data_IF_227529457894
#
_entry.id   IF_227529457894
#
_cell.length_a   1.000
_cell.length_b   1.000
_cell.length_c   1.000
_cell.angle_alpha   90.00
_cell.angle_beta   90.00
_cell.angle_gamma   90.00
#
_symmetry.space_group_name_H-M   'P 1'
#
loop_
_entity.id
_entity.type
_entity.pdbx_description
1 polymer ?
#
# COMPACT_ATOMS: atom_id res chain seq x y z
N UNK A 1 14.11 23.83 32.06
CA UNK A 1 12.67 23.22 31.63
C UNK A 1 13.09 21.82 32.21
N UNK A 2 12.23 20.71 32.16
CA UNK A 2 12.17 19.72 32.06
C UNK A 2 11.82 19.02 30.77
N UNK A 3 12.18 17.79 30.80
CA UNK A 3 12.06 17.21 29.26
C UNK A 3 10.42 16.95 28.40
N UNK A 4 9.64 16.99 29.91
CA UNK A 4 7.86 17.05 29.23
C UNK A 4 7.71 18.45 28.91
N UNK A 5 8.40 19.27 29.63
CA UNK A 5 7.85 20.54 29.16
C UNK A 5 7.93 21.17 27.59
N UNK A 6 9.67 20.96 27.43
CA UNK A 6 10.10 20.60 26.14
C UNK A 6 9.54 20.08 25.31
N UNK A 7 9.05 18.76 25.08
CA UNK A 7 8.05 18.18 24.37
C UNK A 7 6.62 18.53 24.23
N UNK A 8 5.99 19.27 25.04
CA UNK A 8 4.81 20.13 24.85
C UNK A 8 4.94 21.60 24.40
N UNK A 9 5.97 22.12 24.70
CA UNK A 9 6.27 23.26 23.60
C UNK A 9 6.69 22.71 22.51
N UNK A 10 7.25 22.06 22.21
CA UNK A 10 7.20 21.15 20.70
C UNK A 10 6.43 21.04 19.84
N UNK A 11 5.43 20.08 20.41
CA UNK A 11 4.15 19.72 20.05
C UNK A 11 2.83 20.75 19.84
N UNK A 12 3.23 22.08 20.77
CA UNK A 12 2.50 23.04 20.23
C UNK A 12 2.97 23.81 19.10
N UNK A 13 4.13 23.83 19.28
CA UNK A 13 4.98 24.56 17.97
C UNK A 13 3.95 23.65 16.73
N UNK A 14 4.06 22.44 16.42
CA UNK A 14 4.00 21.67 15.63
C UNK A 14 2.45 21.76 15.52
N UNK A 15 1.38 21.57 16.44
CA UNK A 15 -0.27 22.29 16.09
C UNK A 15 -0.33 23.38 15.75
N UNK A 16 0.36 24.00 16.08
CA UNK A 16 0.21 25.92 15.29
C UNK A 16 0.53 26.02 14.03
N UNK A 17 1.35 24.77 13.38
CA UNK A 17 2.00 25.16 12.09
C UNK A 17 3.84 25.46 12.07
N UNK A 18 4.21 25.74 13.50
CA UNK A 18 5.18 26.12 13.30
C UNK A 18 6.07 25.32 13.50
N UNK A 19 6.54 24.81 12.10
CA UNK A 19 7.24 23.18 12.48
C UNK A 19 9.04 23.53 12.49
N UNK A 20 9.55 24.44 12.10
CA UNK A 20 11.00 24.72 12.16
C UNK A 20 10.92 24.79 13.80
N UNK A 21 10.34 25.86 14.49
CA UNK A 21 10.54 25.97 15.99
C UNK A 21 10.07 24.93 16.44
N UNK A 22 9.05 23.98 16.49
CA UNK A 22 8.69 22.09 17.00
C UNK A 22 9.99 21.73 17.01
N UNK A 23 10.66 21.66 15.42
CA UNK A 23 11.68 20.68 15.28
C UNK A 23 13.21 20.96 16.20
N UNK A 24 13.52 22.25 16.52
CA UNK A 24 14.16 22.83 17.13
C UNK A 24 13.95 22.72 18.57
N UNK A 25 13.00 22.47 19.05
CA UNK A 25 12.40 22.44 20.28
C UNK A 25 12.67 20.85 20.63
N UNK A 26 11.86 19.94 19.91
CA UNK A 26 11.92 18.42 20.02
C UNK A 26 13.49 17.72 19.55
N UNK A 27 14.52 18.49 19.11
CA UNK A 27 15.58 17.89 18.93
C UNK A 27 16.60 17.78 20.18
N UNK A 28 16.23 18.70 21.12
CA UNK A 28 16.54 19.29 22.75
C UNK A 28 16.28 17.97 23.63
N UNK A 29 16.01 16.92 23.55
CA UNK A 29 14.86 16.05 24.23
C UNK A 29 16.11 14.88 23.94
N UNK A 30 16.65 14.63 24.92
CA UNK A 30 17.73 13.67 24.97
C UNK A 30 16.83 12.37 24.79
N UNK A 31 17.24 11.56 24.19
CA UNK A 31 16.72 9.88 23.67
C UNK A 31 17.00 9.63 25.57
N UNK A 32 16.04 8.70 25.94
CA UNK A 32 15.41 7.55 27.19
C UNK A 32 14.76 6.25 26.26
N UNK A 33 14.73 5.49 26.88
CA UNK A 33 13.80 4.28 26.45
C UNK A 33 12.09 4.78 27.28
N UNK A 34 11.38 5.90 26.79
CA UNK A 34 10.26 6.18 27.36
C UNK A 34 9.35 6.65 26.26
N UNK A 35 8.39 6.95 26.83
CA UNK A 35 6.94 7.35 26.05
C UNK A 35 7.35 8.73 25.30
N UNK A 36 7.64 9.89 26.16
CA UNK A 36 8.19 10.81 25.55
C UNK A 36 9.39 10.76 24.49
N UNK A 37 10.19 10.21 24.54
CA UNK A 37 11.52 10.06 23.58
C UNK A 37 10.76 9.23 22.35
N UNK A 38 9.54 8.20 22.38
CA UNK A 38 9.06 7.63 21.26
C UNK A 38 8.16 8.96 20.55
N UNK A 39 7.37 9.56 21.72
CA UNK A 39 6.71 10.95 21.18
C UNK A 39 7.14 11.46 20.16
N UNK A 40 8.72 11.85 20.53
CA UNK A 40 9.22 12.81 20.42
C UNK A 40 9.72 13.28 19.01
N UNK A 41 9.78 11.86 18.54
CA UNK A 41 10.68 11.06 17.69
C UNK A 41 9.69 11.03 16.21
N UNK A 42 8.01 10.70 17.08
CA UNK A 42 7.04 10.74 15.94
C UNK A 42 6.65 11.89 15.58
N UNK A 43 6.78 13.24 16.30
CA UNK A 43 6.08 14.53 15.82
C UNK A 43 7.32 15.64 15.31
N UNK A 44 8.62 14.52 15.62
CA UNK A 44 10.12 15.16 14.31
C UNK A 44 9.84 14.80 13.22
N UNK A 45 9.05 13.59 13.17
CA UNK A 45 9.30 12.78 11.84
C UNK A 45 8.20 13.75 11.52
N UNK A 46 6.91 14.22 11.57
CA UNK A 46 5.59 15.05 11.40
C UNK A 46 6.52 16.24 11.06
N UNK A 47 6.77 16.39 11.48
CA UNK A 47 7.58 18.09 11.38
C UNK A 47 8.48 18.35 10.49
N UNK A 48 9.38 17.16 10.21
CA UNK A 48 10.26 17.35 9.07
C UNK A 48 9.31 17.06 7.67
N UNK A 49 8.76 15.72 7.85
CA UNK A 49 7.94 15.76 6.59
C UNK A 49 7.22 17.19 6.03
N UNK A 50 6.45 17.86 7.09
CA UNK A 50 6.01 19.31 7.19
C UNK A 50 6.59 20.50 6.02
N UNK A 51 8.04 20.37 6.85
CA UNK A 51 9.29 21.07 6.11
C UNK A 51 9.92 20.86 4.58
N UNK A 52 9.70 19.53 4.17
CA UNK A 52 10.08 18.77 3.10
C UNK A 52 11.74 18.11 3.40
N UNK A 53 11.72 17.75 4.41
CA UNK A 53 13.12 17.29 5.00
C UNK A 53 12.60 15.26 5.32
N UNK A 54 12.34 14.50 4.09
CA UNK A 54 11.97 13.38 4.05
C UNK A 54 13.01 12.57 4.82
N UNK A 55 13.88 12.31 4.66
CA UNK A 55 14.95 11.50 5.02
C UNK A 55 15.12 11.63 6.36
N UNK A 56 15.04 12.71 6.77
CA UNK A 56 14.94 12.83 8.71
C UNK A 56 13.82 12.76 9.04
N UNK A 57 12.68 12.86 8.33
CA UNK A 57 11.25 12.50 8.87
C UNK A 57 10.99 10.72 9.03
N UNK A 58 11.67 10.10 7.53
CA UNK A 58 12.23 8.72 7.46
C UNK A 58 13.15 8.33 8.91
N UNK A 59 14.20 8.70 9.09
CA UNK A 59 15.17 8.34 10.42
C UNK A 59 14.19 8.67 11.47
N UNK A 60 13.37 9.70 11.68
CA UNK A 60 13.07 10.00 13.06
C UNK A 60 11.42 8.67 13.18
N UNK A 61 11.25 8.37 12.32
CA UNK A 61 9.76 7.63 12.36
C UNK A 61 10.62 5.99 12.57
N UNK A 62 11.72 5.84 11.83
CA UNK A 62 12.65 4.32 12.46
C UNK A 62 12.67 4.30 13.66
N UNK A 63 13.17 6.20 14.36
CA UNK A 63 13.66 5.86 16.18
C UNK A 63 12.51 5.51 16.73
N UNK A 64 11.08 6.06 16.33
CA UNK A 64 10.08 5.93 17.44
C UNK A 64 9.59 4.17 16.84
N UNK A 65 9.59 3.88 16.09
CA UNK A 65 9.00 2.64 15.81
C UNK A 65 10.36 1.39 16.89
N UNK A 66 11.61 1.41 16.81
CA UNK A 66 12.62 1.36 17.43
C UNK A 66 12.46 1.37 19.12
N UNK A 67 11.70 2.27 19.34
CA UNK A 67 11.59 2.28 21.09
C UNK A 67 10.49 1.55 21.75
N UNK A 68 9.07 1.23 20.75
CA UNK A 68 8.15 0.08 20.82
C UNK A 68 7.79 0.13 22.24
N UNK A 69 7.49 1.31 22.60
CA UNK A 69 6.79 1.79 24.32
C UNK A 69 5.20 1.60 23.85
N UNK A 70 4.62 2.38 22.73
CA UNK A 70 3.02 2.58 22.75
C UNK A 70 2.86 1.92 21.50
N UNK A 71 2.00 0.72 21.27
CA UNK A 71 1.46 0.57 19.93
C UNK A 71 1.21 1.63 19.45
N UNK A 72 0.22 2.28 19.69
CA UNK A 72 -0.38 3.65 18.62
C UNK A 72 0.73 4.32 17.93
N UNK A 73 1.34 4.66 18.75
CA UNK A 73 2.63 5.43 18.20
C UNK A 73 3.65 4.66 17.34
N UNK A 74 3.73 3.44 17.40
CA UNK A 74 4.91 2.81 16.71
C UNK A 74 3.48 2.55 15.45
N UNK A 75 2.88 2.42 15.35
CA UNK A 75 1.43 2.20 14.28
C UNK A 75 1.80 3.20 13.43
N UNK A 76 1.66 4.42 13.83
CA UNK A 76 1.41 5.43 13.20
C UNK A 76 2.95 5.93 12.67
N UNK A 77 4.09 5.67 13.51
CA UNK A 77 5.22 6.40 12.78
C UNK A 77 5.52 4.67 11.86
N UNK A 78 4.85 3.32 11.94
CA UNK A 78 5.31 2.73 10.78
C UNK A 78 4.60 3.17 9.84
N UNK A 79 3.46 3.12 9.58
CA UNK A 79 2.85 3.85 8.76
C UNK A 79 2.92 4.87 7.98
N UNK A 80 3.47 6.04 8.10
CA UNK A 80 4.02 7.51 8.04
C UNK A 80 6.19 6.55 7.43
N UNK A 81 6.11 5.87 7.95
CA UNK A 81 7.47 5.08 7.14
C UNK A 81 7.53 4.36 5.80
N UNK A 82 6.22 3.34 5.89
CA UNK A 82 5.76 3.05 4.84
C UNK A 82 5.29 4.28 3.30
N UNK A 83 4.68 5.57 4.13
CA UNK A 83 4.44 6.31 3.18
C UNK A 83 5.09 7.11 2.89
N UNK A 84 6.52 7.25 3.07
CA UNK A 84 7.55 8.31 2.57
C UNK A 84 8.08 6.83 1.49
N UNK A 85 8.71 5.44 2.12
CA UNK A 85 9.29 4.33 1.56
C UNK A 85 8.45 4.56 0.15
N UNK A 86 7.13 4.50 0.22
CA UNK A 86 6.84 4.51 -1.27
C UNK A 86 7.06 5.77 -2.09
N UNK A 87 6.68 7.13 -1.55
CA UNK A 87 6.99 8.16 -2.36
C UNK A 87 8.35 8.29 -2.97
N UNK A 88 9.41 7.49 -2.43
CA UNK A 88 10.88 7.64 -2.62
C UNK A 88 11.12 7.12 -4.01
N UNK A 89 9.95 5.74 -3.96
CA UNK A 89 10.30 4.91 -5.49
C UNK A 89 11.61 4.21 -5.69
N UNK A 90 12.27 4.14 -4.10
CA UNK A 90 13.49 2.94 -4.53
C UNK A 90 13.09 1.68 -4.99
N UNK A 91 13.91 0.67 -5.17
CA UNK A 91 14.00 -0.37 -5.65
C UNK A 91 13.27 -1.39 -4.70
N UNK A 92 12.09 -2.41 -5.32
CA UNK A 92 11.02 -3.21 -5.25
C UNK A 92 11.62 -4.14 -3.85
N UNK A 93 13.19 -4.67 -3.79
CA UNK A 93 12.94 -4.90 -3.19
C UNK A 93 13.09 -5.09 -1.64
N UNK A 94 13.46 -4.00 -1.37
CA UNK A 94 13.99 -3.42 -0.18
C UNK A 94 12.60 -2.68 0.85
N UNK A 95 11.73 -1.98 0.10
CA UNK A 95 10.42 -1.52 -0.24
C UNK A 95 9.31 -1.81 0.62
N UNK A 96 9.43 -3.41 -0.53
CA UNK A 96 8.03 -4.14 0.03
C UNK A 96 8.22 -4.53 1.55
N UNK A 97 9.64 -4.87 2.09
CA UNK A 97 9.22 -5.78 3.25
C UNK A 97 8.51 -4.77 4.42
N UNK A 98 8.99 -3.75 4.45
CA UNK A 98 8.29 -2.57 5.03
C UNK A 98 6.85 -2.67 5.17
N UNK A 99 6.14 -3.03 4.18
CA UNK A 99 4.83 -2.56 3.79
C UNK A 99 4.22 -4.40 4.22
N UNK A 100 4.81 -5.27 3.74
CA UNK A 100 4.79 -6.66 4.81
C UNK A 100 4.75 -6.58 6.03
N UNK A 101 6.17 -5.98 6.90
CA UNK A 101 5.86 -5.62 7.93
C UNK A 101 4.85 -5.20 8.77
N UNK A 102 4.43 -3.59 8.31
CA UNK A 102 2.95 -3.12 8.60
C UNK A 102 2.18 -4.22 8.60
N UNK A 103 1.65 -5.07 7.15
CA UNK A 103 0.33 -5.59 7.66
C UNK A 103 0.12 -7.02 8.06
N UNK A 104 1.48 -7.40 8.72
CA UNK A 104 1.94 -8.14 9.61
C UNK A 104 1.27 -8.02 10.76
N UNK A 105 2.29 -6.76 11.45
CA UNK A 105 1.88 -6.36 12.68
C UNK A 105 0.73 -5.73 13.04
N UNK A 106 -0.15 -4.85 12.24
CA UNK A 106 -1.12 -4.01 12.19
C UNK A 106 -1.91 -4.64 10.79
N UNK A 107 -2.86 -5.98 10.90
CA UNK A 107 -3.49 -6.44 9.79
C UNK A 107 -4.67 -5.70 9.58
N UNK A 108 -5.45 -5.31 10.81
CA UNK A 108 -6.72 -4.79 11.12
C UNK A 108 -7.01 -3.46 11.86
N UNK A 109 -6.16 -2.48 11.13
CA UNK A 109 -5.95 -1.13 11.34
C UNK A 109 -6.65 0.08 10.43
N UNK A 110 -7.04 1.46 10.68
CA UNK A 110 -8.07 2.39 9.99
C UNK A 110 -6.50 2.69 8.96
N UNK A 111 -5.24 2.19 8.27
CA UNK A 111 -4.59 1.94 7.66
C UNK A 111 -4.08 1.17 6.75
N UNK A 112 -4.80 -0.44 6.96
CA UNK A 112 -4.30 -1.52 6.34
C UNK A 112 -4.85 -1.21 5.27
N UNK A 113 -5.89 -0.48 4.69
CA UNK A 113 -6.78 -0.46 3.02
C UNK A 113 -5.42 0.32 2.24
N UNK A 114 -4.30 1.33 2.83
CA UNK A 114 -4.09 1.96 1.84
C UNK A 114 -3.00 1.32 2.13
N UNK A 115 -2.32 0.61 3.10
CA UNK A 115 -1.11 0.19 2.75
C UNK A 115 -1.43 -0.82 1.83
N UNK A 116 -2.19 -1.95 1.39
CA UNK A 116 -1.94 -2.27 0.63
C UNK A 116 -2.49 -1.85 -1.09
N UNK A 117 -3.00 -1.07 -1.01
CA UNK A 117 -3.69 0.22 -2.25
C UNK A 117 -1.69 0.29 -2.46
N UNK A 118 -1.02 0.83 -1.51
CA UNK A 118 0.71 1.26 -2.36
C UNK A 118 1.17 0.52 -2.60
N UNK A 119 0.82 -0.93 -1.75
CA UNK A 119 1.56 -2.11 -2.31
C UNK A 119 1.50 -2.67 -3.42
N UNK A 120 -0.09 -2.59 -3.60
CA UNK A 120 -0.36 -3.41 -5.30
C UNK A 120 -0.20 -2.18 -6.37
N UNK A 121 0.28 -0.60 -5.86
CA UNK A 121 0.42 0.32 -7.25
C UNK A 121 1.97 0.27 -7.34
N UNK A 122 2.85 -0.48 -6.41
CA UNK A 122 4.52 -0.56 -6.73
C UNK A 122 4.37 -1.19 -7.21
N UNK A 123 3.60 -3.16 -7.14
CA UNK A 123 3.55 -4.54 -7.78
C UNK A 123 3.28 -3.34 -8.91
N UNK A 124 2.09 -3.25 -9.93
CA UNK A 124 1.41 -2.62 -10.57
C UNK A 124 3.02 -1.93 -11.36
N UNK A 125 3.35 -0.94 -11.09
CA UNK A 125 4.80 -0.05 -11.58
C UNK A 125 5.63 -1.35 -12.66
N UNK A 126 6.22 -1.94 -11.75
CA UNK A 126 6.56 -2.87 -11.98
C UNK A 126 6.32 -4.49 -12.43
N UNK A 127 5.11 -4.29 -13.40
CA UNK A 127 4.21 -5.16 -14.00
C UNK A 127 3.74 -6.65 -13.40
N UNK A 128 4.27 -6.74 -12.22
CA UNK A 128 4.21 -7.60 -11.68
C UNK A 128 2.44 -7.76 -10.79
N UNK A 129 1.59 -7.80 -11.89
CA UNK A 129 0.21 -8.26 -11.99
C UNK A 129 -0.13 -8.96 -10.45
N UNK A 130 0.44 -10.25 -10.93
CA UNK A 130 0.07 -11.37 -9.80
C UNK A 130 0.42 -10.97 -8.54
N UNK A 131 1.14 -10.25 -7.95
CA UNK A 131 1.48 -9.75 -6.69
C UNK A 131 0.44 -8.79 -6.34
N UNK A 132 0.42 -7.42 -7.25
CA UNK A 132 -0.73 -6.68 -7.29
C UNK A 132 -1.92 -7.14 -6.92
N UNK A 133 -2.40 -7.90 -7.59
CA UNK A 133 -3.60 -8.77 -7.61
C UNK A 133 -3.67 -9.31 -6.20
N UNK A 134 -3.01 -9.97 -5.42
CA UNK A 134 -2.82 -10.56 -4.35
C UNK A 134 -3.12 -9.48 -3.09
N UNK A 135 -2.22 -8.45 -3.27
CA UNK A 135 -2.20 -7.35 -2.71
C UNK A 135 -4.18 -7.12 -2.54
N UNK A 136 -4.46 -6.92 -3.20
CA UNK A 136 -6.15 -6.17 -3.01
C UNK A 136 -7.49 -6.70 -3.16
N UNK A 137 -7.08 -8.30 -3.43
CA UNK A 137 -8.00 -9.29 -3.05
C UNK A 137 -8.07 -9.64 -1.29
N UNK A 138 -6.75 -9.31 -0.49
CA UNK A 138 -7.31 -9.19 0.65
C UNK A 138 -7.92 -8.23 1.57
N UNK A 139 -8.05 -7.66 0.65
CA UNK A 139 -8.91 -6.00 1.64
C UNK A 139 -10.33 -6.72 1.55
N UNK A 140 -10.87 -6.27 2.81
CA UNK A 140 -11.85 -6.90 3.00
C UNK A 140 -13.13 -5.95 2.19
N UNK A 141 -13.15 -4.90 2.45
CA UNK A 141 -14.15 -3.68 1.60
C UNK A 141 -13.27 -2.84 0.81
N UNK A 142 -13.03 -3.56 -0.77
CA UNK A 142 -12.50 -2.70 -1.64
C UNK A 142 -13.26 -1.01 -1.89
N UNK A 143 -13.03 -0.54 -2.12
CA UNK A 143 -13.50 1.02 -2.47
C UNK A 143 -13.86 0.62 -4.12
N UNK A 144 -14.35 1.43 -4.78
CA UNK A 144 -14.72 1.38 -6.27
C UNK A 144 -13.45 1.24 -7.24
N UNK A 145 -12.34 2.59 -6.69
CA UNK A 145 -11.17 2.05 -7.30
C UNK A 145 -10.43 1.29 -7.42
N UNK A 146 -10.61 0.56 -5.88
CA UNK A 146 -9.78 -1.02 -5.96
C UNK A 146 -10.33 -1.69 -7.08
N UNK A 147 -11.52 -1.77 -6.61
CA UNK A 147 -12.43 -2.89 -7.32
C UNK A 147 -12.46 -2.88 -9.40
N UNK A 148 -12.06 -1.55 -9.22
CA UNK A 148 -12.00 -1.33 -11.25
C UNK A 148 -10.29 -1.72 -10.91
N UNK A 149 -9.54 -1.70 -10.11
CA UNK A 149 -8.56 -1.94 -10.62
C UNK A 149 -7.75 -3.53 -10.49
N UNK A 150 -8.94 -4.51 -9.89
CA UNK A 150 -8.63 -6.35 -9.44
C UNK A 150 -9.41 -6.34 -10.83
N UNK A 151 -10.32 -5.29 -11.28
CA UNK A 151 -10.80 -6.15 -12.78
C UNK A 151 -10.19 -6.02 -13.91
N UNK A 152 -9.01 -4.62 -13.68
CA UNK A 152 -8.10 -4.25 -14.50
C UNK A 152 -6.87 -5.78 -14.17
N UNK A 153 -6.92 -6.08 -13.33
CA UNK A 153 -5.59 -7.01 -13.22
C UNK A 153 -6.05 -8.47 -13.22
N UNK A 154 -7.45 -8.54 -13.36
CA UNK A 154 -7.75 -10.05 -13.74
C UNK A 154 -7.70 -10.47 -15.25
N UNK A 155 -7.65 -8.97 -16.01
CA UNK A 155 -8.27 -8.99 -17.43
C UNK A 155 -5.83 -8.90 -17.54
N UNK A 156 -5.42 -8.47 -17.40
CA UNK A 156 -3.94 -8.35 -17.23
C UNK A 156 -3.29 -10.18 -17.19
N UNK A 157 -3.63 -10.91 -16.23
CA UNK A 157 -3.46 -11.63 -15.54
C UNK A 157 -4.07 -13.09 -16.76
N UNK A 158 -5.15 -12.79 -17.31
CA UNK A 158 -5.71 -13.75 -18.25
C UNK A 158 -4.92 -13.37 -19.85
N UNK A 159 -4.71 -12.23 -19.88
CA UNK A 159 -3.88 -11.83 -21.18
C UNK A 159 -2.30 -12.38 -21.20
N UNK A 160 -1.94 -12.51 -20.01
CA UNK A 160 -0.36 -13.30 -19.13
C UNK A 160 -0.67 -14.46 -19.57
N UNK A 161 -1.59 -15.24 -19.32
CA UNK A 161 -1.99 -16.62 -19.23
C UNK A 161 -1.62 -16.65 -20.73
N UNK A 162 -3.03 -16.25 -21.34
CA UNK A 162 -3.07 -16.71 -22.97
C UNK A 162 -2.01 -16.46 -23.76
N UNK A 163 -0.75 -15.31 -23.65
CA UNK A 163 0.27 -15.04 -24.21
C UNK A 163 1.85 -16.35 -24.04
N UNK A 164 1.20 -17.16 -22.32
CA UNK A 164 2.13 -18.05 -22.21
C UNK A 164 1.83 -19.52 -22.67
N UNK A 165 0.68 -19.25 -23.75
CA UNK A 165 -0.35 -20.63 -23.97
C UNK A 165 -0.76 -21.36 -22.91
N UNK A 166 -1.09 -20.59 -21.89
CA UNK A 166 -1.53 -21.48 -20.81
C UNK A 166 -3.57 -21.30 -20.84
N UNK A 167 -4.13 -21.71 -22.16
CA UNK A 167 -5.50 -21.07 -22.30
C UNK A 167 -6.40 -21.87 -20.99
N UNK A 168 -6.69 -22.62 -20.53
CA UNK A 168 -7.25 -23.00 -19.51
C UNK A 168 -7.50 -21.93 -18.09
N UNK A 169 -5.95 -21.60 -18.15
CA UNK A 169 -6.25 -20.35 -16.73
C UNK A 169 -6.26 -18.82 -17.37
N UNK A 170 -5.91 -18.40 -18.78
CA UNK A 170 -6.30 -17.59 -19.64
C UNK A 170 -8.01 -17.67 -19.22
N UNK A 171 -8.87 -18.58 -19.83
CA UNK A 171 -10.00 -18.81 -19.50
C UNK A 171 -11.04 -18.57 -18.14
N UNK A 172 -10.20 -19.12 -17.26
CA UNK A 172 -10.72 -19.03 -15.93
C UNK A 172 -10.26 -17.82 -15.09
N UNK A 173 -9.41 -16.86 -15.85
CA UNK A 173 -9.90 -15.20 -15.40
C UNK A 173 -10.35 -14.89 -16.12
N UNK A 174 -10.76 -14.67 -17.69
CA UNK A 174 -11.69 -13.91 -17.95
C UNK A 174 -13.00 -14.27 -17.69
N UNK A 175 -13.53 -15.78 -17.25
CA UNK A 175 -14.67 -15.49 -16.83
C UNK A 175 -14.59 -15.24 -15.44
N UNK A 176 -13.29 -14.86 -14.26
CA UNK A 176 -14.13 -13.84 -13.08
C UNK A 176 -13.77 -12.33 -13.68
N UNK A 177 -13.44 -12.09 -14.89
CA UNK A 177 -13.82 -10.37 -15.29
C UNK A 177 -15.27 -10.40 -15.48
N UNK A 178 -15.66 -11.23 -16.52
CA UNK A 178 -16.96 -11.83 -16.82
C UNK A 178 -18.09 -11.49 -15.53
N UNK A 179 -17.82 -12.23 -14.45
CA UNK A 179 -18.75 -12.59 -13.55
C UNK A 179 -18.65 -11.28 -12.55
N UNK A 180 -17.63 -10.51 -12.18
CA UNK A 180 -17.30 -9.92 -11.43
C UNK A 180 -17.96 -8.33 -11.65
N UNK A 181 -18.60 -8.12 -12.45
CA UNK A 181 -18.69 -6.65 -13.71
C UNK A 181 -20.17 -6.64 -13.03
N UNK A 182 -20.53 -5.06 -12.39
CA UNK A 182 -21.10 -5.22 -11.95
C UNK A 182 -22.44 -3.66 -13.10
N UNK A 183 -21.71 -3.62 -14.17
CA UNK A 183 -21.85 -2.63 -15.11
C UNK A 183 -21.06 -3.20 -16.38
N UNK A 184 -21.43 -2.65 -17.60
CA UNK A 184 -20.69 -2.72 -19.16
C UNK A 184 -19.26 -2.02 -18.59
N UNK A 185 -18.01 -3.01 -18.87
CA UNK A 185 -16.93 -2.12 -18.78
C UNK A 185 -16.45 -2.64 -20.49
N UNK A 186 -15.29 -2.01 -20.57
CA UNK A 186 -14.47 -2.04 -21.83
C UNK A 186 -13.89 -3.48 -21.45
N UNK A 187 -13.51 -3.82 -20.53
CA UNK A 187 -12.64 -5.24 -20.85
C UNK A 187 -14.12 -6.46 -20.15
N UNK A 188 -15.32 -6.22 -20.54
CA UNK A 188 -16.18 -7.79 -20.50
C UNK A 188 -15.91 -7.95 -21.91
N UNK A 189 -16.52 -7.06 -22.53
CA UNK A 189 -16.21 -7.67 -23.92
C UNK A 189 -14.80 -8.14 -24.71
N UNK A 190 -14.06 -7.69 -24.30
CA UNK A 190 -12.76 -8.05 -24.87
C UNK A 190 -12.67 -9.51 -23.89
N UNK A 191 -12.71 -9.78 -22.68
CA UNK A 191 -13.14 -10.72 -21.79
C UNK A 191 -14.22 -11.69 -22.43
N UNK A 192 -14.81 -12.00 -22.76
CA UNK A 192 -15.42 -12.87 -23.45
C UNK A 192 -14.70 -12.97 -24.94
N UNK A 193 -14.82 -12.12 -25.17
CA UNK A 193 -13.67 -12.45 -26.96
C UNK A 193 -12.28 -13.42 -26.82
N UNK A 194 -11.72 -13.19 -25.67
CA UNK A 194 -10.44 -13.91 -24.86
C UNK A 194 -11.09 -14.95 -24.46
N UNK A 195 -11.67 -15.39 -23.65
CA UNK A 195 -12.15 -16.14 -23.46
C UNK A 195 -12.84 -17.50 -24.21
N UNK A 196 -13.50 -17.29 -25.40
CA UNK A 196 -13.81 -17.84 -26.37
C UNK A 196 -12.77 -18.38 -27.41
N UNK A 197 -11.77 -17.59 -27.65
CA UNK A 197 -10.47 -18.03 -28.33
C UNK A 197 -9.23 -18.57 -27.72
N UNK A 198 -9.71 -18.91 -26.11
CA UNK A 198 -8.95 -19.56 -25.08
C UNK A 198 -9.47 -21.40 -25.53
N UNK A 199 -10.88 -20.87 -25.28
CA UNK A 199 -11.68 -22.25 -25.17
C UNK A 199 -11.35 -22.91 -26.84
N UNK A 200 -11.55 -22.02 -28.08
CA UNK A 200 -11.53 -22.65 -29.51
C UNK A 200 -9.99 -23.31 -29.13
N UNK A 201 -9.23 -22.80 -28.44
CA UNK A 201 -8.10 -23.76 -28.68
C UNK A 201 -7.96 -24.89 -27.72
N UNK A 202 -8.19 -24.79 -27.00
CA UNK A 202 -8.56 -26.26 -26.06
C UNK A 202 -9.48 -27.10 -26.29
N UNK A 203 -9.95 -26.52 -27.90
CA UNK A 203 -11.26 -27.76 -28.86
C UNK A 203 -12.54 -27.62 -27.86
N UNK A 204 -12.99 -26.70 -27.32
CA UNK A 204 -14.05 -26.95 -26.49
C UNK A 204 -15.34 -25.99 -27.32
N UNK A 205 -15.84 -26.66 -28.15
CA UNK A 205 -15.95 -25.39 -29.47
C UNK A 205 -17.78 -25.13 -29.01
N UNK A 206 -18.87 -26.22 -28.47
CA UNK A 206 -19.44 -25.53 -27.38
C UNK A 206 -19.97 -24.09 -26.83
N UNK A 207 -18.76 -24.35 -25.64
CA UNK A 207 -18.57 -23.07 -24.69
C UNK A 207 -17.95 -22.07 -25.46
N UNK A 208 -17.16 -22.54 -26.58
CA UNK A 208 -16.67 -20.90 -27.27
C UNK A 208 -17.90 -20.54 -27.77
N UNK A 209 -19.02 -21.30 -28.94
CA UNK A 209 -20.36 -20.41 -29.53
C UNK A 209 -21.20 -19.92 -28.17
N UNK A 210 -21.08 -20.24 -27.03
CA UNK A 210 -21.66 -19.05 -25.71
C UNK A 210 -21.09 -18.13 -25.94
N UNK A 211 -19.86 -17.62 -26.24
CA UNK A 211 -18.99 -16.83 -25.62
C UNK A 211 -19.65 -15.34 -27.22
N UNK A 212 -19.21 -15.84 -28.01
CA UNK A 212 -19.78 -14.84 -29.05
C UNK A 212 -21.33 -14.71 -29.46
#
# INVERSE_FOLDING_TARGET
PLRSDIYLLGVANYKVGKYQEAIQQLKNIKEQKDSISESTYLHLGHSYLRVGEEEKAKLSYAAAMRLNINSRVREEAMYNYVQITYLQGSALGDNITAFQDFLREYPNTKYTNNVYALMADMYMNSKNYKAAYDALVGIKQPDAKMQETIQFLRYQLGIDAFLQGNMKEAANWMTQVIKNEKKSSHYKTEAYYMRAESRYRMLQYPACIEDI
#
